data_IF_547667045157
#
_entry.id   IF_547667045157
#
_cell.length_a   1.000
_cell.length_b   1.000
_cell.length_c   1.000
_cell.angle_alpha   90.00
_cell.angle_beta   90.00
_cell.angle_gamma   90.00
#
_symmetry.space_group_name_H-M   'P 1'
#
loop_
_entity.id
_entity.type
_entity.pdbx_description
1 polymer ?
#
# COMPACT_ATOMS: atom_id res chain seq x y z
N UNK A 1 -15.81 4.32 -20.60
CA UNK A 1 -14.78 3.10 -20.24
C UNK A 1 -16.03 1.87 -19.97
N UNK A 2 -16.67 2.46 -19.12
CA UNK A 2 -18.07 1.19 -18.29
C UNK A 2 -18.72 0.30 -19.37
N UNK A 3 -19.09 1.50 -20.40
CA UNK A 3 -19.93 1.22 -21.76
C UNK A 3 -18.68 0.31 -22.59
N UNK A 4 -17.49 0.28 -22.65
CA UNK A 4 -16.81 -0.45 -23.37
C UNK A 4 -16.99 -2.01 -23.32
N UNK A 5 -17.53 -1.99 -21.83
CA UNK A 5 -17.14 -3.29 -21.16
C UNK A 5 -18.38 -4.15 -21.25
N UNK A 6 -19.60 -3.27 -22.27
CA UNK A 6 -20.50 -4.04 -22.32
C UNK A 6 -20.96 -4.84 -23.36
N UNK A 7 -20.98 -6.29 -23.61
CA UNK A 7 -20.21 -7.17 -25.05
C UNK A 7 -19.14 -7.76 -25.08
N UNK A 8 -18.80 -9.02 -25.55
CA UNK A 8 -17.55 -9.43 -26.05
C UNK A 8 -17.49 -9.36 -27.26
N UNK A 9 -16.12 -8.89 -27.79
CA UNK A 9 -16.38 -8.88 -29.20
C UNK A 9 -15.94 -10.06 -29.86
N UNK A 10 -16.38 -10.46 -30.93
CA UNK A 10 -16.52 -11.96 -31.73
C UNK A 10 -17.80 -12.75 -30.86
N UNK A 11 -18.17 -12.47 -29.67
CA UNK A 11 -18.97 -13.14 -28.82
C UNK A 11 -20.72 -12.94 -29.24
N UNK A 12 -20.74 -11.59 -28.35
CA UNK A 12 -21.67 -10.93 -28.49
C UNK A 12 -22.05 -10.06 -29.73
N UNK A 13 -23.13 -10.23 -30.17
CA UNK A 13 -23.83 -9.05 -31.54
C UNK A 13 -23.59 -7.67 -30.77
N UNK A 14 -24.42 -7.50 -29.77
CA UNK A 14 -24.80 -6.32 -29.20
C UNK A 14 -24.47 -6.32 -27.66
N UNK A 15 -24.64 -5.08 -26.87
CA UNK A 15 -24.03 -4.75 -25.84
C UNK A 15 -24.93 -3.87 -25.16
N UNK A 16 -25.15 -3.66 -23.66
CA UNK A 16 -25.86 -2.62 -23.43
C UNK A 16 -25.25 -2.12 -21.58
N UNK A 17 -24.98 -0.80 -21.84
CA UNK A 17 -24.69 -0.36 -20.72
C UNK A 17 -25.52 0.88 -20.05
N UNK A 18 -26.46 0.51 -19.03
CA UNK A 18 -27.06 0.86 -17.95
C UNK A 18 -26.45 1.75 -16.85
N UNK A 19 -26.88 3.18 -17.06
CA UNK A 19 -26.30 3.93 -16.05
C UNK A 19 -27.64 4.30 -15.29
N UNK A 20 -27.49 3.83 -14.11
CA UNK A 20 -28.11 4.29 -12.89
C UNK A 20 -28.15 5.47 -11.90
N UNK A 21 -28.84 6.40 -12.15
CA UNK A 21 -28.93 7.58 -11.61
C UNK A 21 -30.07 8.03 -11.10
N UNK A 22 -30.17 9.00 -9.61
CA UNK A 22 -30.82 10.07 -9.53
C UNK A 22 -31.36 10.81 -10.52
N UNK A 23 -32.92 10.79 -10.66
CA UNK A 23 -33.82 11.77 -11.59
C UNK A 23 -32.96 13.32 -11.51
N UNK A 24 -32.35 13.57 -10.93
CA UNK A 24 -31.70 15.19 -11.22
C UNK A 24 -30.43 14.73 -10.07
N UNK A 25 -29.70 14.88 -11.36
CA UNK A 25 -29.09 15.51 -12.63
C UNK A 25 -29.24 14.95 -13.90
N UNK A 26 -30.11 14.27 -14.21
CA UNK A 26 -30.14 13.09 -15.33
C UNK A 26 -29.44 13.75 -16.47
N UNK A 27 -29.41 15.09 -17.40
CA UNK A 27 -28.88 15.61 -18.39
C UNK A 27 -27.32 16.11 -18.03
N UNK A 28 -27.24 16.33 -16.62
CA UNK A 28 -25.86 16.26 -16.22
C UNK A 28 -24.85 14.88 -16.68
N UNK A 29 -25.13 14.03 -15.82
CA UNK A 29 -25.08 12.75 -16.35
C UNK A 29 -25.27 12.01 -17.67
N UNK A 30 -25.94 12.41 -17.97
CA UNK A 30 -26.36 11.77 -19.51
C UNK A 30 -24.85 12.62 -20.73
N UNK A 31 -24.87 14.18 -20.48
CA UNK A 31 -23.99 14.59 -20.92
C UNK A 31 -22.33 14.00 -20.23
N UNK A 32 -21.80 14.02 -19.35
CA UNK A 32 -20.69 13.63 -18.48
C UNK A 32 -20.38 11.96 -19.34
N UNK A 33 -21.36 11.13 -19.28
CA UNK A 33 -21.36 9.84 -19.52
C UNK A 33 -21.75 9.23 -20.57
N UNK A 34 -22.18 9.89 -21.31
CA UNK A 34 -22.58 9.57 -22.94
C UNK A 34 -22.36 10.40 -24.03
N UNK A 35 -22.29 11.48 -23.59
CA UNK A 35 -21.71 12.63 -24.60
C UNK A 35 -20.21 13.40 -24.94
N UNK A 36 -19.91 13.31 -23.56
CA UNK A 36 -18.33 13.32 -23.56
C UNK A 36 -17.50 12.64 -24.14
N UNK A 37 -16.15 13.22 -24.82
CA UNK A 37 -15.30 12.54 -25.03
C UNK A 37 -14.28 11.20 -23.68
N UNK A 38 -13.59 10.61 -24.76
CA UNK A 38 -13.09 9.44 -23.91
C UNK A 38 -11.97 10.77 -22.73
N UNK A 39 -12.16 9.70 -21.32
CA UNK A 39 -10.88 10.87 -20.84
C UNK A 39 -9.38 10.61 -21.41
N UNK A 40 -9.02 11.53 -21.39
CA UNK A 40 -7.41 10.99 -21.47
C UNK A 40 -6.43 9.91 -20.83
N UNK A 41 -6.06 8.90 -21.71
CA UNK A 41 -5.22 7.95 -20.56
C UNK A 41 -3.88 8.97 -19.85
N UNK A 42 -3.06 8.74 -19.10
CA UNK A 42 -2.33 9.04 -18.56
C UNK A 42 -1.77 7.96 -17.53
N UNK A 43 -0.45 8.55 -18.05
CA UNK A 43 0.46 6.98 -16.98
C UNK A 43 0.72 7.36 -15.57
N UNK A 44 0.80 6.23 -14.66
CA UNK A 44 1.01 6.38 -13.42
C UNK A 44 2.59 6.70 -13.43
N UNK A 45 2.92 6.15 -14.06
CA UNK A 45 4.65 6.54 -13.89
C UNK A 45 5.16 7.50 -14.02
N UNK A 46 4.15 8.80 -13.90
CA UNK A 46 4.45 10.69 -13.62
C UNK A 46 4.72 10.95 -12.54
N UNK A 47 4.48 10.24 -11.52
CA UNK A 47 4.73 10.24 -10.19
C UNK A 47 6.13 9.77 -9.59
N UNK A 48 7.37 10.29 -8.82
CA UNK A 48 8.24 10.34 -8.05
C UNK A 48 8.19 8.64 -7.41
N UNK A 49 7.41 8.33 -6.03
CA UNK A 49 6.87 7.45 -6.20
C UNK A 49 6.99 6.31 -6.74
N UNK A 50 6.24 6.09 -7.77
CA UNK A 50 5.97 5.36 -8.35
C UNK A 50 7.00 4.81 -9.50
N UNK A 51 8.24 5.93 -10.17
CA UNK A 51 9.24 5.48 -10.93
C UNK A 51 10.10 5.13 -9.75
N UNK A 52 10.38 4.95 -8.31
CA UNK A 52 11.32 4.74 -7.41
C UNK A 52 11.00 3.00 -7.43
N UNK A 53 9.74 2.45 -7.14
CA UNK A 53 9.18 1.49 -7.34
C UNK A 53 9.85 0.24 -8.36
N UNK A 54 9.27 1.18 -9.83
CA UNK A 54 9.65 0.41 -11.18
C UNK A 54 11.46 0.29 -11.66
N UNK A 55 11.91 1.58 -10.88
CA UNK A 55 13.76 1.35 -11.50
C UNK A 55 14.03 0.43 -10.45
N UNK A 56 13.41 0.45 -9.22
CA UNK A 56 13.98 -1.17 -8.31
C UNK A 56 13.63 -2.44 -9.01
N UNK A 57 12.71 -2.39 -9.35
CA UNK A 57 11.76 -3.80 -9.64
C UNK A 57 12.70 -4.37 -11.31
N UNK A 58 12.78 -3.36 -12.41
CA UNK A 58 13.79 -2.92 -13.44
C UNK A 58 15.22 -3.86 -13.21
N UNK A 59 15.79 -2.94 -12.10
CA UNK A 59 17.33 -3.25 -11.70
C UNK A 59 17.27 -4.49 -10.96
N UNK A 60 16.47 -4.84 -10.26
CA UNK A 60 16.23 -6.26 -9.12
C UNK A 60 16.19 -6.99 -10.00
N UNK A 61 15.12 -7.31 -10.89
CA UNK A 61 15.00 -8.37 -11.93
C UNK A 61 16.44 -8.09 -13.41
N UNK A 62 17.51 -7.11 -13.28
CA UNK A 62 18.74 -7.39 -14.06
C UNK A 62 18.35 -7.21 -15.35
N UNK A 63 16.99 -6.21 -15.82
CA UNK A 63 16.69 -5.94 -17.37
C UNK A 63 17.42 -4.95 -17.42
N UNK A 64 18.13 -3.75 -16.74
CA UNK A 64 18.77 -2.67 -16.59
C UNK A 64 19.79 -2.89 -15.17
N UNK A 65 21.81 -2.59 -16.07
CA UNK A 65 22.45 -2.62 -15.31
C UNK A 65 23.39 -0.80 -15.21
N UNK A 66 22.99 0.05 -16.25
CA UNK A 66 23.47 1.23 -16.00
C UNK A 66 22.14 2.31 -16.12
N UNK A 67 22.50 3.30 -15.05
CA UNK A 67 21.35 4.52 -15.64
C UNK A 67 20.89 4.68 -16.96
N UNK A 68 21.59 4.56 -17.88
CA UNK A 68 20.78 4.77 -19.58
C UNK A 68 20.30 4.01 -19.65
N UNK A 69 20.76 2.32 -19.88
CA UNK A 69 19.63 1.28 -20.13
C UNK A 69 18.35 1.26 -19.20
N UNK A 70 18.44 1.49 -18.02
CA UNK A 70 16.91 1.81 -17.14
C UNK A 70 15.92 3.52 -17.97
N UNK A 71 16.91 4.23 -18.34
CA UNK A 71 16.05 5.09 -18.99
C UNK A 71 15.60 5.30 -19.92
N UNK A 72 16.50 3.72 -21.01
CA UNK A 72 16.07 3.37 -22.26
C UNK A 72 14.72 2.78 -22.54
N UNK A 73 14.33 1.74 -21.17
CA UNK A 73 13.25 1.16 -20.58
C UNK A 73 12.15 2.11 -20.31
N UNK A 74 12.58 3.20 -19.63
CA UNK A 74 11.27 4.11 -18.81
C UNK A 74 10.77 4.96 -20.49
N UNK A 75 11.81 5.21 -21.39
CA UNK A 75 11.19 6.27 -22.29
C UNK A 75 10.28 5.17 -23.87
N UNK A 76 10.93 4.01 -23.23
CA UNK A 76 9.92 2.77 -23.96
C UNK A 76 8.21 2.93 -23.52
N UNK A 77 7.87 3.19 -23.04
CA UNK A 77 6.96 3.16 -22.18
C UNK A 77 5.73 4.48 -22.32
N UNK A 78 4.53 4.21 -22.17
CA UNK A 78 3.53 5.01 -22.24
C UNK A 78 3.72 6.56 -21.64
N UNK A 79 4.57 6.18 -20.09
CA UNK A 79 4.84 7.63 -19.81
C UNK A 79 5.94 8.74 -20.74
N UNK A 80 7.03 7.38 -21.19
CA UNK A 80 7.78 8.03 -22.35
C UNK A 80 7.94 8.73 -23.54
N UNK A 81 6.58 8.35 -24.11
CA UNK A 81 5.70 8.37 -25.84
C UNK A 81 4.94 9.87 -24.90
N UNK A 82 5.15 10.46 -23.59
CA UNK A 82 3.89 11.83 -23.39
C UNK A 82 5.16 12.29 -22.82
N UNK A 83 6.31 12.29 -21.97
CA UNK A 83 6.87 12.98 -21.72
C UNK A 83 8.98 13.07 -22.36
N UNK A 84 9.55 14.09 -22.58
CA UNK A 84 10.47 14.10 -22.83
C UNK A 84 11.43 13.36 -22.53
N UNK A 85 12.85 13.19 -23.24
CA UNK A 85 13.51 12.02 -22.54
C UNK A 85 14.58 12.91 -21.75
N UNK A 86 14.38 13.81 -21.47
CA UNK A 86 15.84 14.69 -20.28
C UNK A 86 14.61 14.53 -19.17
N UNK A 87 13.71 15.01 -19.56
CA UNK A 87 12.62 14.73 -18.27
C UNK A 87 12.52 13.50 -17.13
N UNK A 88 12.45 12.55 -18.49
CA UNK A 88 12.48 11.12 -17.91
C UNK A 88 13.63 10.69 -17.52
N UNK A 89 14.89 10.94 -17.93
CA UNK A 89 16.61 10.65 -17.32
C UNK A 89 16.38 11.31 -16.42
N UNK A 90 16.43 12.78 -15.93
CA UNK A 90 16.20 13.11 -14.83
C UNK A 90 15.56 12.81 -13.37
N UNK A 91 14.09 12.04 -13.30
CA UNK A 91 13.54 11.24 -12.94
C UNK A 91 13.86 9.79 -12.64
N UNK A 92 14.27 9.31 -13.31
CA UNK A 92 15.15 8.61 -13.52
C UNK A 92 16.67 8.34 -12.30
N UNK A 93 17.53 9.45 -12.33
CA UNK A 93 18.47 9.74 -11.95
C UNK A 93 18.58 9.84 -10.51
N UNK A 94 17.13 10.67 -10.20
CA UNK A 94 16.43 11.05 -8.83
C UNK A 94 16.24 9.73 -8.13
N UNK A 95 15.26 8.63 -8.93
CA UNK A 95 14.93 7.40 -8.40
C UNK A 95 16.26 6.68 -7.53
N UNK A 96 17.37 6.47 -8.98
CA UNK A 96 18.05 5.41 -8.64
C UNK A 96 19.38 6.52 -7.21
N UNK A 97 19.83 8.00 -7.16
CA UNK A 97 19.61 8.34 -6.35
C UNK A 97 19.43 8.24 -4.85
N UNK A 98 18.07 8.53 -4.71
CA UNK A 98 17.01 7.80 -3.92
C UNK A 98 17.46 6.39 -3.44
N UNK A 99 16.93 5.66 -4.17
CA UNK A 99 17.42 3.98 -3.96
C UNK A 99 18.55 4.08 -3.52
N UNK A 100 19.54 4.25 -3.39
CA UNK A 100 21.05 4.08 -3.12
C UNK A 100 21.33 4.87 -1.96
N UNK A 101 20.67 5.91 -1.47
CA UNK A 101 20.56 6.52 -0.44
C UNK A 101 20.17 5.77 0.31
N UNK A 102 18.75 5.16 0.51
CA UNK A 102 17.90 4.67 0.90
C UNK A 102 19.11 2.88 1.39
N UNK A 103 19.72 2.82 0.57
CA UNK A 103 20.50 1.29 1.03
C UNK A 103 19.86 -0.13 -0.34
N UNK A 104 18.96 0.31 -1.11
CA UNK A 104 18.30 -0.80 -1.66
C UNK A 104 18.76 -0.89 -3.32
N UNK A 105 19.60 0.32 -3.39
CA UNK A 105 20.76 0.10 -4.79
C UNK A 105 22.37 0.11 -4.25
N UNK A 106 23.14 -0.57 -4.68
CA UNK A 106 24.64 -0.51 -4.48
C UNK A 106 24.56 0.92 -5.11
N UNK A 107 26.15 2.06 -4.84
CA UNK A 107 26.33 2.96 -5.42
C UNK A 107 27.32 2.63 -6.42
N UNK A 108 27.43 3.43 -7.30
CA UNK A 108 28.21 3.35 -8.64
C UNK A 108 27.62 2.31 -9.50
N UNK A 109 28.64 2.48 -10.50
CA UNK A 109 28.76 1.50 -11.93
C UNK A 109 28.78 0.01 -11.81
N UNK A 110 28.74 -1.35 -12.05
CA UNK A 110 27.37 -1.45 -12.13
C UNK A 110 26.00 -0.75 -11.70
N UNK A 111 24.83 -0.48 -11.93
CA UNK A 111 23.17 0.06 -11.08
C UNK A 111 23.28 -1.27 -10.55
N UNK A 112 23.51 -2.04 -9.40
CA UNK A 112 22.96 -3.50 -9.01
C UNK A 112 22.13 -3.25 -7.78
N UNK A 113 21.31 -3.98 -7.60
CA UNK A 113 19.92 -4.42 -6.21
C UNK A 113 20.76 -4.59 -5.28
N UNK A 114 20.80 -4.26 -3.84
CA UNK A 114 21.58 -4.94 -2.90
C UNK A 114 20.24 -6.14 -2.02
N UNK A 115 20.97 -7.12 -1.79
CA UNK A 115 20.29 -7.86 -1.26
C UNK A 115 18.54 -7.71 -0.57
N UNK A 116 18.76 -6.77 0.18
CA UNK A 116 17.71 -5.86 0.75
C UNK A 116 16.70 -5.09 -0.68
N UNK A 117 17.35 -4.50 -1.75
CA UNK A 117 16.42 -3.97 -2.37
C UNK A 117 15.91 -4.81 -3.25
N UNK A 118 16.95 -6.23 -3.53
CA UNK A 118 16.02 -7.27 -4.09
C UNK A 118 14.76 -8.05 -3.53
N UNK A 119 15.07 -8.14 -2.37
CA UNK A 119 13.82 -8.89 -1.07
C UNK A 119 12.34 -7.57 -1.25
N UNK A 120 12.86 -6.09 -1.29
CA UNK A 120 11.90 -5.02 -1.13
C UNK A 120 11.00 -5.87 -2.66
N UNK A 121 11.97 -5.38 -4.04
CA UNK A 121 11.22 -5.74 -5.30
C UNK A 121 10.63 -7.10 -5.31
N UNK A 122 10.75 -8.12 -5.21
CA UNK A 122 10.47 -9.36 -4.83
C UNK A 122 9.20 -9.57 -4.23
N UNK A 123 9.25 -8.84 -2.96
CA UNK A 123 7.81 -8.94 -2.46
C UNK A 123 6.89 -7.76 -2.89
N UNK A 124 7.05 -7.10 -4.51
CA UNK A 124 6.29 -5.94 -4.80
C UNK A 124 6.15 -4.89 -3.81
N UNK A 125 6.92 -4.37 -2.72
CA UNK A 125 6.97 -3.71 -1.68
C UNK A 125 7.37 -2.46 -2.24
N UNK A 126 6.26 -1.03 -1.96
CA UNK A 126 6.92 0.33 -1.81
C UNK A 126 8.75 0.31 -1.30
N UNK A 127 9.56 1.02 -1.93
CA UNK A 127 10.45 1.08 -1.44
C UNK A 127 10.91 1.94 -0.04
N UNK A 128 9.81 2.89 -0.22
CA UNK A 128 9.21 4.10 1.23
C UNK A 128 8.17 3.33 1.85
N UNK A 129 7.41 2.29 1.48
CA UNK A 129 6.92 1.30 2.79
C UNK A 129 8.31 -0.01 3.21
N UNK A 130 8.87 0.19 3.13
CA UNK A 130 10.22 -0.79 3.46
C UNK A 130 10.78 0.06 4.45
N UNK A 131 11.65 1.23 4.08
CA UNK A 131 12.30 1.84 4.76
C UNK A 131 11.41 2.14 6.06
N UNK A 132 9.98 2.86 5.99
CA UNK A 132 9.06 2.99 6.88
C UNK A 132 9.25 1.58 8.53
N UNK A 133 8.69 0.59 7.94
CA UNK A 133 8.76 -0.63 8.27
C UNK A 133 10.21 -1.00 8.67
N UNK A 134 11.03 -0.45 8.41
CA UNK A 134 12.58 -0.90 8.75
C UNK A 134 12.83 -0.01 10.31
N UNK A 135 11.78 1.26 9.80
CA UNK A 135 12.53 2.73 11.01
C UNK A 135 11.92 2.26 12.08
N UNK A 136 10.73 2.08 11.77
CA UNK A 136 9.47 1.89 12.67
C UNK A 136 10.38 0.20 13.67
N UNK A 137 10.73 -0.94 13.31
CA UNK A 137 10.82 -2.02 13.78
C UNK A 137 12.20 -1.38 14.90
N UNK A 138 13.47 -0.55 14.36
CA UNK A 138 13.99 -0.15 14.66
C UNK A 138 13.42 0.51 15.79
N UNK A 139 12.95 1.47 15.65
CA UNK A 139 12.38 1.87 16.80
C UNK A 139 11.70 1.30 17.92
N UNK A 140 11.00 0.51 17.84
CA UNK A 140 10.56 -1.06 18.41
C UNK A 140 11.21 -1.78 19.20
N UNK A 141 12.03 -2.08 18.63
CA UNK A 141 13.45 -2.83 19.00
C UNK A 141 14.22 -1.79 20.01
N UNK A 142 14.30 -0.60 20.34
CA UNK A 142 14.77 0.12 21.44
C UNK A 142 13.85 0.16 21.97
N UNK A 143 12.73 -0.13 22.42
CA UNK A 143 11.68 0.14 23.62
C UNK A 143 11.80 -1.40 24.24
N UNK A 144 12.15 -0.91 25.79
CA UNK A 144 11.24 -2.21 26.89
C UNK A 144 10.96 -3.36 26.08
N UNK A 145 11.11 -4.43 26.30
CA UNK A 145 10.37 -5.29 25.88
C UNK A 145 8.84 -5.45 26.20
N UNK A 146 8.82 -4.83 27.56
CA UNK A 146 7.37 -4.95 27.82
C UNK A 146 6.90 -3.69 27.34
N UNK A 147 6.85 -2.86 26.45
CA UNK A 147 6.46 -1.50 25.35
C UNK A 147 6.57 -2.47 24.17
N UNK A 148 7.22 -3.17 23.57
CA UNK A 148 7.21 -3.78 21.96
C UNK A 148 5.68 -4.42 22.03
N UNK A 149 4.65 -3.75 21.58
CA UNK A 149 3.47 -4.16 20.99
C UNK A 149 3.17 -4.76 19.82
N UNK A 150 2.31 -5.44 20.07
CA UNK A 150 1.41 -5.95 18.53
C UNK A 150 1.05 -4.90 17.83
N UNK A 151 0.21 -4.00 18.44
CA UNK A 151 -0.21 -2.72 18.17
C UNK A 151 0.34 -1.79 17.37
N UNK A 152 1.84 -1.70 18.39
CA UNK A 152 3.20 -0.91 17.48
C UNK A 152 3.29 -1.47 16.45
N UNK A 153 3.12 -2.41 15.97
CA UNK A 153 3.98 -3.17 14.60
C UNK A 153 2.56 -2.88 13.60
N UNK A 154 1.60 -3.09 14.08
CA UNK A 154 0.60 -2.93 13.36
C UNK A 154 0.16 -1.28 12.89
N UNK A 155 0.34 -0.25 14.08
CA UNK A 155 0.04 1.19 13.81
C UNK A 155 1.81 1.26 12.80
N UNK A 156 2.79 0.58 12.27
CA UNK A 156 4.21 0.87 11.62
C UNK A 156 3.67 0.33 10.44
N UNK A 157 2.32 -0.69 10.34
CA UNK A 157 2.42 -1.24 8.98
C UNK A 157 1.39 -0.51 8.50
N UNK A 158 0.31 0.39 9.29
CA UNK A 158 -1.03 0.94 8.64
C UNK A 158 -0.41 2.17 8.32
N UNK A 159 0.66 2.64 8.66
CA UNK A 159 0.85 3.98 8.20
C UNK A 159 1.69 3.99 6.48
N UNK A 160 2.01 2.53 6.15
CA UNK A 160 2.73 2.84 5.04
C UNK A 160 1.97 3.30 3.77
N UNK A 161 2.26 3.56 2.43
CA UNK A 161 1.61 3.34 1.25
C UNK A 161 1.06 2.11 1.21
N UNK A 162 1.32 0.85 1.39
CA UNK A 162 0.96 -0.60 0.85
C UNK A 162 -0.01 -0.96 1.70
N UNK A 163 -0.58 -0.20 2.85
CA UNK A 163 -1.89 -0.72 3.10
C UNK A 163 -2.86 0.39 2.83
N UNK A 164 -3.67 0.31 2.13
CA UNK A 164 -4.45 1.40 1.72
C UNK A 164 -5.08 2.35 2.94
N UNK A 165 -5.49 3.52 2.49
CA UNK A 165 -6.26 3.85 3.70
C UNK A 165 -7.79 4.38 3.50
N UNK A 166 -7.60 3.85 4.53
CA UNK A 166 -9.56 3.36 4.54
C UNK A 166 -10.29 5.21 4.72
N UNK A 167 -11.23 5.21 4.36
CA UNK A 167 -12.35 6.30 4.68
C UNK A 167 -12.37 6.71 6.79
N UNK A 168 -12.26 7.89 6.85
CA UNK A 168 -12.45 7.92 8.56
C UNK A 168 -13.81 9.20 8.59
N UNK A 169 -14.92 8.60 8.97
CA UNK A 169 -16.48 9.49 8.80
C UNK A 169 -16.17 10.27 10.15
N UNK A 170 -16.81 11.62 10.10
CA UNK A 170 -17.37 11.84 11.48
C UNK A 170 -17.34 10.82 12.69
N UNK A 171 -18.45 9.61 12.24
CA UNK A 171 -18.49 8.75 13.94
C UNK A 171 -17.12 8.10 14.12
N UNK A 172 -16.39 8.01 13.33
CA UNK A 172 -15.03 7.08 13.41
C UNK A 172 -14.04 8.11 14.13
N UNK A 173 -14.03 8.96 13.79
CA UNK A 173 -12.80 10.30 14.12
C UNK A 173 -12.91 10.45 15.95
N UNK A 174 -14.17 10.67 16.46
CA UNK A 174 -14.18 10.56 17.99
C UNK A 174 -13.59 9.31 18.82
N UNK A 175 -13.87 8.07 18.28
CA UNK A 175 -13.64 6.69 18.65
C UNK A 175 -12.15 6.52 18.44
N UNK A 176 -11.67 6.84 17.24
CA UNK A 176 -10.33 6.51 16.62
C UNK A 176 -9.11 7.79 17.52
N UNK A 177 -10.13 9.05 17.92
CA UNK A 177 -8.77 9.71 18.96
C UNK A 177 -8.80 9.41 20.46
N UNK A 178 -10.15 8.64 20.52
CA UNK A 178 -10.09 8.65 22.37
C UNK A 178 -9.02 7.13 22.52
N UNK A 179 -9.21 6.02 21.11
CA UNK A 179 -7.95 4.70 20.94
C UNK A 179 -6.71 5.36 21.01
N UNK A 180 -6.24 6.41 20.22
CA UNK A 180 -5.35 6.81 20.01
C UNK A 180 -4.36 7.46 21.46
N UNK A 181 -5.49 8.44 21.95
CA UNK A 181 -5.26 8.39 23.06
C UNK A 181 -4.86 7.65 24.17
N UNK A 182 -5.77 6.67 24.23
CA UNK A 182 -5.61 5.78 25.34
C UNK A 182 -4.38 4.74 24.98
N UNK A 183 -4.12 4.30 23.98
CA UNK A 183 -2.98 3.55 23.42
C UNK A 183 -1.90 4.13 23.20
N UNK A 184 -1.08 5.48 23.04
CA UNK A 184 -0.43 6.46 22.52
C UNK A 184 0.93 6.09 23.32
N UNK A 185 1.35 4.76 24.46
CA UNK A 185 2.58 4.37 24.89
C UNK A 185 2.87 3.52 23.95
N UNK A 186 1.72 2.73 22.66
CA UNK A 186 1.74 1.54 22.28
C UNK A 186 1.96 2.02 20.67
N UNK A 187 1.78 3.30 20.28
CA UNK A 187 2.23 3.49 19.16
C UNK A 187 3.21 4.20 18.56
N UNK A 188 3.48 4.21 17.50
CA UNK A 188 5.03 4.10 17.20
C UNK A 188 4.92 5.35 16.43
N UNK A 189 3.91 5.67 15.75
CA UNK A 189 3.60 6.89 14.78
C UNK A 189 3.05 7.87 15.14
N UNK A 190 3.58 8.88 14.81
CA UNK A 190 2.89 10.41 15.41
C UNK A 190 2.33 10.99 14.36
N UNK A 191 1.17 12.19 14.10
CA UNK A 191 1.03 12.76 12.78
C UNK A 191 1.81 14.05 12.74
N UNK A 192 2.26 14.47 11.85
CA UNK A 192 3.14 15.00 11.85
C UNK A 192 2.83 17.12 11.75
N UNK A 193 1.61 17.11 11.42
CA UNK A 193 1.30 18.26 11.76
C UNK A 193 -0.52 18.11 11.42
N UNK A 194 -1.24 18.94 11.83
CA UNK A 194 -2.74 18.88 11.63
C UNK A 194 -3.00 18.71 10.25
N UNK A 195 -2.91 18.70 9.36
CA UNK A 195 -3.06 18.40 8.17
C UNK A 195 -3.14 16.91 7.59
N UNK A 196 -1.79 16.26 8.41
CA UNK A 196 -1.29 14.93 8.00
C UNK A 196 -2.75 13.94 9.04
N UNK A 197 -3.09 14.95 10.21
CA UNK A 197 -4.10 13.70 11.15
C UNK A 197 -4.76 13.36 10.63
N UNK A 198 -5.65 13.64 9.76
CA UNK A 198 -6.78 12.61 9.32
C UNK A 198 -6.30 11.73 8.31
N UNK A 199 -5.13 11.65 7.99
CA UNK A 199 -4.18 10.74 7.02
C UNK A 199 -4.00 9.63 8.01
N UNK A 200 -3.45 10.05 9.14
CA UNK A 200 -2.95 9.61 10.20
C UNK A 200 -3.93 8.53 11.29
N UNK A 201 -4.94 9.18 11.43
CA UNK A 201 -6.31 8.49 12.02
C UNK A 201 -6.96 7.28 10.89
N UNK A 202 -6.39 7.68 9.73
CA UNK A 202 -7.05 6.63 8.48
C UNK A 202 -5.89 4.78 8.80
N UNK A 203 -4.78 5.46 8.99
CA UNK A 203 -3.93 4.16 9.79
C UNK A 203 -4.35 3.35 11.19
N UNK A 204 -4.40 4.73 11.77
CA UNK A 204 -5.13 4.51 13.01
C UNK A 204 -6.17 3.18 13.00
N UNK A 205 -7.25 3.89 12.34
CA UNK A 205 -8.44 2.86 11.79
C UNK A 205 -8.08 1.77 12.07
N UNK A 206 -7.29 1.04 10.18
CA UNK A 206 -7.03 -0.29 10.05
C UNK A 206 -5.59 -0.67 10.89
N UNK A 207 -4.86 -0.31 12.42
CA UNK A 207 -4.20 -0.98 13.01
C UNK A 207 -5.08 -1.36 14.04
N UNK A 208 -6.16 -0.72 14.71
CA UNK A 208 -7.24 -0.78 15.19
C UNK A 208 -8.12 -2.42 14.82
N UNK A 209 -8.82 -2.29 14.12
CA UNK A 209 -9.56 -3.33 13.23
C UNK A 209 -8.32 -4.58 12.90
N UNK A 210 -7.43 -4.43 12.22
CA UNK A 210 -6.37 -5.32 12.16
C UNK A 210 -6.19 -5.95 13.91
N UNK A 211 -5.32 -5.16 14.72
CA UNK A 211 -5.32 -6.03 15.92
C UNK A 211 -7.01 -6.63 16.79
N UNK A 212 -8.33 -5.70 16.30
CA UNK A 212 -8.88 -6.40 17.01
C UNK A 212 -9.52 -8.20 16.07
N UNK A 213 -9.32 -7.85 15.02
CA UNK A 213 -9.09 -9.20 14.11
C UNK A 213 -8.24 -10.45 14.95
N UNK A 214 -7.20 -10.14 14.65
CA UNK A 214 -6.05 -10.91 15.53
C UNK A 214 -6.30 -11.32 17.02
N UNK A 215 -7.44 -10.70 17.48
CA UNK A 215 -7.69 -10.93 18.84
C UNK A 215 -8.43 -11.24 18.69
N UNK A 216 -9.41 -12.00 17.72
CA UNK A 216 -10.14 -12.77 17.74
C UNK A 216 -11.70 -12.69 17.26
N UNK A 217 -11.88 -10.83 17.37
CA UNK A 217 -13.30 -10.52 17.36
C UNK A 217 -14.20 -10.88 15.90
N UNK A 218 -15.37 -11.10 15.75
CA UNK A 218 -16.20 -11.77 14.56
C UNK A 218 -16.40 -10.80 13.67
N UNK A 219 -17.04 -11.01 12.34
CA UNK A 219 -17.09 -10.21 11.63
C UNK A 219 -18.31 -8.93 11.43
N UNK A 220 -19.00 -9.60 12.16
CA UNK A 220 -20.04 -8.73 12.21
C UNK A 220 -19.50 -7.55 13.15
N UNK A 221 -19.00 -7.92 13.93
CA UNK A 221 -18.49 -7.08 15.75
C UNK A 221 -17.25 -5.82 14.53
N UNK A 222 -16.59 -6.48 13.86
CA UNK A 222 -15.64 -5.88 12.81
C UNK A 222 -16.38 -4.62 11.94
N UNK A 223 -17.27 -4.89 11.00
CA UNK A 223 -18.19 -4.31 10.31
C UNK A 223 -18.89 -3.14 10.86
N UNK A 224 -19.77 -3.46 12.31
CA UNK A 224 -20.50 -2.32 13.20
C UNK A 224 -19.38 -1.44 13.66
N UNK A 225 -18.50 -2.04 14.25
CA UNK A 225 -17.25 -1.20 15.08
C UNK A 225 -16.42 0.20 13.91
N UNK A 226 -16.14 -0.37 12.83
CA UNK A 226 -15.23 0.64 12.03
C UNK A 226 -16.28 1.23 10.78
N UNK A 227 -17.66 1.04 10.87
CA UNK A 227 -18.29 1.26 9.43
C UNK A 227 -17.57 0.63 7.99
N UNK A 228 -17.41 -0.45 8.15
CA UNK A 228 -16.72 -0.96 6.88
C UNK A 228 -17.69 -2.43 5.85
N UNK A 229 -17.62 -1.85 4.80
CA UNK A 229 -18.37 -3.05 3.99
C UNK A 229 -16.88 -4.31 4.24
N UNK A 230 -18.08 -5.63 3.91
CA UNK A 230 -17.57 -6.90 3.88
C UNK A 230 -16.18 -6.55 3.03
N UNK A 231 -16.42 -6.08 1.81
CA UNK A 231 -15.14 -6.42 0.99
C UNK A 231 -13.98 -5.14 1.23
N UNK A 232 -14.21 -4.25 1.83
CA UNK A 232 -13.49 -3.06 2.57
C UNK A 232 -12.21 -3.98 4.05
N UNK A 233 -13.03 -5.38 4.47
CA UNK A 233 -13.01 -5.51 5.66
C UNK A 233 -11.83 -7.17 4.67
N UNK A 234 -12.00 -7.26 4.02
CA UNK A 234 -11.78 -8.74 3.44
C UNK A 234 -10.74 -8.19 2.53
N UNK A 235 -10.43 -6.65 1.79
CA UNK A 235 -9.18 -6.04 1.60
C UNK A 235 -8.11 -5.79 2.31
N UNK A 236 -8.45 -5.11 3.60
CA UNK A 236 -7.32 -5.25 4.65
C UNK A 236 -7.17 -6.09 5.48
N UNK A 237 -7.98 -7.24 5.20
CA UNK A 237 -7.51 -8.43 6.12
C UNK A 237 -6.12 -8.99 5.48
N UNK A 238 -6.56 -9.15 4.04
CA UNK A 238 -5.29 -9.55 2.88
C UNK A 238 -4.17 -9.01 2.58
N UNK A 239 -4.05 -7.35 2.56
CA UNK A 239 -3.21 -6.60 2.70
C UNK A 239 -2.09 -6.61 3.74
N UNK A 240 -3.05 -6.87 4.69
CA UNK A 240 -2.39 -6.63 6.27
C UNK A 240 -1.73 -7.65 6.27
N UNK A 241 -2.19 -9.44 6.05
CA UNK A 241 -1.80 -10.32 5.86
C UNK A 241 -0.15 -10.60 5.17
N UNK A 242 -0.39 -10.09 3.71
CA UNK A 242 0.79 -9.93 2.83
C UNK A 242 1.80 -9.03 3.27
N UNK A 243 1.76 -7.45 3.85
CA UNK A 243 2.20 -7.27 4.19
C UNK A 243 3.13 -7.52 5.49
N UNK A 244 2.23 -7.96 6.20
CA UNK A 244 3.15 -8.55 7.66
C UNK A 244 4.02 -9.57 6.90
N UNK A 245 3.84 -10.29 6.32
CA UNK A 245 4.56 -11.47 5.39
C UNK A 245 5.97 -10.52 4.95
N UNK A 246 5.85 -9.74 3.44
CA UNK A 246 6.93 -8.74 3.15
C UNK A 246 7.66 -8.02 4.21
N UNK A 247 7.14 -7.33 5.48
CA UNK A 247 7.88 -7.07 6.58
C UNK A 247 9.00 -8.03 7.27
N UNK A 248 8.30 -8.98 7.15
CA UNK A 248 9.53 -10.13 8.03
C UNK A 248 10.45 -10.61 6.56
N UNK A 249 10.03 -10.18 5.38
CA UNK A 249 11.50 -11.09 4.70
C UNK A 249 12.06 -9.63 4.81
N UNK A 250 12.04 -8.17 4.72
CA UNK A 250 12.69 -6.96 4.89
C UNK A 250 13.48 -7.00 6.10
N UNK A 251 12.60 -7.13 7.49
CA UNK A 251 13.63 -7.10 8.16
C UNK A 251 14.60 -8.27 8.41
N UNK A 252 14.67 -9.36 7.98
CA UNK A 252 15.39 -10.51 7.66
C UNK A 252 16.59 -10.26 7.21
N UNK A 253 16.38 -9.42 5.94
CA UNK A 253 17.88 -8.73 5.50
C UNK A 253 18.60 -7.24 6.17
N UNK A 254 17.98 -7.08 7.27
CA UNK A 254 18.67 -5.92 8.34
C UNK A 254 19.44 -6.02 9.24
N UNK A 255 18.99 -7.31 9.90
CA UNK A 255 19.65 -7.83 11.32
C UNK A 255 18.80 -7.24 12.73
N UNK A 256 17.76 -6.18 12.01
CA UNK A 256 17.03 -5.57 13.28
C UNK A 256 15.81 -6.72 13.74
N UNK A 257 16.14 -7.35 15.04
CA UNK A 257 15.18 -7.85 15.60
C UNK A 257 13.31 -7.96 14.94
N UNK A 258 12.90 -8.82 14.82
CA UNK A 258 11.55 -8.98 14.35
C UNK A 258 10.69 -8.63 15.35
N UNK A 259 10.79 -8.97 16.54
CA UNK A 259 9.79 -8.37 17.78
C UNK A 259 8.53 -8.72 17.50
N UNK A 260 7.37 -7.62 17.39
CA UNK A 260 6.43 -7.76 17.73
C UNK A 260 5.20 -8.13 16.35
N UNK A 261 6.59 -8.09 14.96
CA UNK A 261 6.11 -8.24 13.80
C UNK A 261 6.51 -9.77 13.77
N UNK A 262 7.06 -10.75 14.09
CA UNK A 262 6.73 -11.86 14.29
C UNK A 262 5.85 -12.33 14.90
N UNK A 263 5.43 -12.12 16.35
CA UNK A 263 3.96 -12.45 17.13
C UNK A 263 2.84 -11.88 15.95
N UNK A 264 2.79 -11.05 15.34
CA UNK A 264 1.60 -10.71 14.42
C UNK A 264 1.82 -12.15 13.44
N UNK A 265 2.67 -11.85 12.88
CA UNK A 265 2.92 -13.14 12.00
C UNK A 265 2.37 -14.12 12.35
N UNK A 266 2.71 -14.68 13.91
CA UNK A 266 2.13 -15.90 14.36
C UNK A 266 0.85 -16.23 14.72
N UNK A 267 0.52 -14.84 15.15
CA UNK A 267 -1.26 -14.83 15.04
C UNK A 267 -2.18 -15.01 14.20
N UNK A 268 -1.66 -14.45 12.93
CA UNK A 268 -2.18 -14.74 11.75
C UNK A 268 -2.13 -16.26 10.94
N UNK A 269 -1.22 -17.02 11.38
CA UNK A 269 -0.40 -18.28 11.21
C UNK A 269 -1.92 -19.33 11.93
N UNK A 270 -2.00 -18.92 13.07
CA UNK A 270 -3.19 -19.64 14.00
C UNK A 270 -4.37 -19.23 13.58
N UNK A 271 -4.67 -18.23 13.54
CA UNK A 271 -6.12 -17.85 12.67
C UNK A 271 -6.65 -18.61 11.13
N UNK A 272 -5.44 -18.38 10.39
CA UNK A 272 -5.49 -19.73 9.15
C UNK A 272 -5.48 -21.18 9.50
N UNK A 273 -5.25 -21.53 10.79
CA UNK A 273 -4.99 -22.79 11.06
C UNK A 273 -6.73 -23.57 11.71
N UNK A 274 -7.70 -22.61 12.14
CA UNK A 274 -8.95 -23.20 12.60
C UNK A 274 -9.77 -23.72 11.55
N UNK A 275 -9.84 -24.63 11.68
CA UNK A 275 -10.65 -25.35 10.55
C UNK A 275 -12.04 -24.66 10.58
N UNK A 276 -12.57 -23.86 9.52
CA UNK A 276 -14.36 -24.16 9.15
C UNK A 276 -15.15 -24.81 10.16
N UNK A 277 -15.79 -24.25 10.73
CA UNK A 277 -16.61 -25.16 11.24
C UNK A 277 -17.85 -25.07 10.22
N UNK A 278 -18.19 -26.49 9.86
CA UNK A 278 -19.35 -26.75 8.94
C UNK A 278 -20.31 -25.74 8.75
N UNK A 279 -21.54 -24.93 8.88
CA UNK A 279 -22.77 -24.74 9.24
C UNK A 279 -23.43 -25.90 9.32
N UNK A 280 -23.94 -26.08 10.10
CA UNK A 280 -25.34 -27.11 10.80
C UNK A 280 -26.57 -26.80 9.77
#
# INVERSE_FOLDING_TARGET
QMAGRAGRPHLDPEGEAVLVGLEHPRDAVRSRYLGAAPEPVRSHLATPTTIETYVLAVVAAELATTPASVVDIFTATLHGMMTDRASVATAVQAAIDELSGAGLLERGPPTVATPLGTTVARQYLRPRSAMQIITGARHIAALAVADQTILGALDVLAQTPDLARGWVGNRDRAMLSTFAERHAAELVTTPADAADYEAWLAGIKQAYCLSAWIAGADQETLLERFHMTPGDLESLIERGVWLIGAAQQVLGQTGVAPGPFEEVAGRIRELATVPEVPPD
#
